data_IF_226183022221
#
_entry.id   IF_226183022221
#
_cell.length_a   1.000
_cell.length_b   1.000
_cell.length_c   1.000
_cell.angle_alpha   90.00
_cell.angle_beta   90.00
_cell.angle_gamma   90.00
#
_symmetry.space_group_name_H-M   'P 1'
#
loop_
_entity.id
_entity.type
_entity.pdbx_description
1 polymer ?
#
# COMPACT_ATOMS: atom_id res chain seq x y z
N UNK A 1 41.10 -18.53 1.58
CA UNK A 1 39.70 -17.30 1.06
C UNK A 1 38.55 -18.08 1.04
N UNK A 2 37.28 -18.01 1.83
CA UNK A 2 36.43 -19.08 2.26
C UNK A 2 35.43 -19.40 1.39
N UNK A 3 34.70 -20.22 1.22
CA UNK A 3 33.86 -21.03 0.21
C UNK A 3 32.88 -19.97 -0.29
N UNK A 4 31.98 -20.08 -0.71
CA UNK A 4 30.55 -19.63 -1.27
C UNK A 4 30.64 -18.20 -2.12
N UNK A 5 30.27 -18.51 -3.61
CA UNK A 5 29.58 -16.96 -4.76
C UNK A 5 28.78 -16.90 -3.65
N UNK A 6 28.52 -15.72 -2.98
CA UNK A 6 27.51 -14.95 -2.21
C UNK A 6 26.80 -14.67 -3.31
N UNK A 7 25.55 -15.24 -3.84
CA UNK A 7 24.14 -14.30 -3.84
C UNK A 7 23.26 -13.96 -3.18
N UNK A 8 23.87 -13.00 -2.95
CA UNK A 8 22.55 -12.66 -1.27
C UNK A 8 21.61 -12.49 -1.93
N UNK A 9 20.47 -13.50 -1.85
CA UNK A 9 19.15 -12.75 -1.96
C UNK A 9 18.74 -11.74 -1.26
N UNK A 10 18.06 -10.76 -1.66
CA UNK A 10 17.99 -8.84 -1.54
C UNK A 10 16.87 -8.97 -0.58
N UNK A 11 17.81 -8.12 0.63
CA UNK A 11 17.59 -7.91 1.71
C UNK A 11 16.06 -6.84 2.10
N UNK A 12 15.75 -6.75 1.09
CA UNK A 12 14.71 -5.33 1.16
C UNK A 12 13.38 -5.98 0.29
N UNK A 13 12.51 -6.40 1.27
CA UNK A 13 11.17 -6.92 1.02
C UNK A 13 10.13 -6.54 1.95
N UNK A 14 10.31 -5.22 2.57
CA UNK A 14 9.55 -4.52 3.28
C UNK A 14 8.17 -3.59 3.02
N UNK A 15 6.87 -4.68 2.68
CA UNK A 15 6.53 -3.73 2.24
C UNK A 15 4.74 -3.30 3.24
N UNK A 16 4.32 -2.10 3.57
CA UNK A 16 3.65 -1.92 4.45
C UNK A 16 1.54 -2.00 4.12
N UNK A 17 1.42 -2.37 4.93
CA UNK A 17 -0.12 -2.39 4.08
C UNK A 17 -0.34 -1.39 3.49
N UNK A 18 -1.05 -1.67 2.68
CA UNK A 18 -1.77 -0.03 1.48
C UNK A 18 -3.24 0.66 2.91
N UNK A 19 -3.21 1.75 2.89
CA UNK A 19 -3.94 2.43 3.64
C UNK A 19 -5.41 2.62 2.97
N UNK A 20 -5.79 2.20 1.32
CA UNK A 20 -6.54 2.85 0.77
C UNK A 20 -6.89 3.73 0.87
N UNK A 21 -6.31 4.63 0.74
CA UNK A 21 -6.42 6.33 0.74
C UNK A 21 -6.88 7.03 -0.78
N UNK A 22 -8.05 7.87 -0.31
CA UNK A 22 -8.52 8.73 -2.06
C UNK A 22 -10.09 8.70 -1.71
N UNK A 23 -10.47 9.39 -2.84
CA UNK A 23 -11.91 9.64 -3.38
C UNK A 23 -12.91 8.61 -2.62
N UNK A 24 -13.77 8.57 -2.27
CA UNK A 24 -14.62 7.39 -1.26
C UNK A 24 -16.17 7.58 -2.22
N UNK A 25 -16.71 9.16 -2.35
CA UNK A 25 -17.53 9.41 -3.31
C UNK A 25 -17.34 10.69 -3.78
N UNK A 26 -18.00 10.08 -5.48
CA UNK A 26 -17.50 11.45 -6.63
C UNK A 26 -18.89 11.82 -6.87
N UNK A 27 -18.34 13.21 -7.76
CA UNK A 27 -19.71 14.10 -7.75
C UNK A 27 -20.62 13.41 -8.25
N UNK A 28 -21.81 13.40 -8.08
CA UNK A 28 -23.40 12.97 -8.55
C UNK A 28 -24.05 11.68 -7.32
N UNK A 29 -22.95 11.21 -6.90
CA UNK A 29 -23.57 9.85 -6.36
C UNK A 29 -24.24 10.47 -4.31
N UNK A 30 -25.37 9.75 -4.72
CA UNK A 30 -26.09 9.83 -3.58
C UNK A 30 -25.42 9.75 -2.07
N UNK A 31 -25.48 10.92 -0.89
CA UNK A 31 -24.41 10.99 0.20
C UNK A 31 -25.50 10.90 1.24
N UNK A 32 -25.37 10.01 2.52
CA UNK A 32 -26.30 10.14 3.42
C UNK A 32 -25.18 11.01 4.68
N UNK A 33 -26.23 11.64 5.65
CA UNK A 33 -25.10 11.78 7.08
C UNK A 33 -23.94 11.43 7.48
N UNK A 34 -22.66 11.84 7.32
CA UNK A 34 -21.63 11.00 8.52
C UNK A 34 -21.03 9.82 7.08
N UNK A 35 -20.94 10.36 5.97
CA UNK A 35 -20.25 9.71 5.30
C UNK A 35 -18.94 10.35 4.57
N UNK A 36 -17.93 9.55 4.83
CA UNK A 36 -16.46 10.14 4.39
C UNK A 36 -16.30 10.93 2.72
N UNK A 37 -16.14 11.47 2.55
CA UNK A 37 -16.03 11.78 0.84
C UNK A 37 -14.41 11.68 0.51
N UNK A 38 -13.22 11.48 1.00
CA UNK A 38 -12.27 11.53 0.90
C UNK A 38 -11.74 10.84 2.16
#
# INVERSE_FOLDING_TARGET
>A
MAHTKAKGSTKLGRESQSKRLGVKLFGGEKVKCGNILI
#
